data_IF_893016229853
#
_entry.id   IF_893016229853
#
_cell.length_a   1.000
_cell.length_b   1.000
_cell.length_c   1.000
_cell.angle_alpha   90.00
_cell.angle_beta   90.00
_cell.angle_gamma   90.00
#
_symmetry.space_group_name_H-M   'P 1'
#
loop_
_entity.id
_entity.type
_entity.pdbx_description
1 polymer ?
#
# COMPACT_ATOMS: atom_id res chain seq x y z
N UNK A 1 -46.11 -15.29 -7.35
CA UNK A 1 -45.95 -15.15 -9.20
C UNK A 1 -44.58 -14.49 -8.51
N UNK A 2 -43.30 -15.21 -9.45
CA UNK A 2 -42.15 -14.04 -9.51
C UNK A 2 -41.80 -13.18 -10.21
N UNK A 3 -41.12 -12.03 -10.02
CA UNK A 3 -40.89 -11.27 -10.73
C UNK A 3 -39.74 -11.02 -10.66
N UNK A 4 -38.38 -10.83 -11.74
CA UNK A 4 -37.01 -10.83 -12.33
C UNK A 4 -36.86 -9.56 -12.35
N UNK A 5 -35.34 -9.10 -11.51
CA UNK A 5 -35.15 -7.42 -11.90
C UNK A 5 -34.07 -7.53 -12.69
N UNK A 6 -34.45 -6.36 -13.49
CA UNK A 6 -33.18 -6.46 -14.60
C UNK A 6 -31.78 -5.74 -14.37
N UNK A 7 -31.26 -5.74 -13.39
CA UNK A 7 -29.45 -5.74 -13.04
C UNK A 7 -28.98 -6.91 -14.13
N UNK A 8 -27.88 -6.09 -14.17
CA UNK A 8 -27.22 -6.86 -15.60
C UNK A 8 -25.62 -7.37 -14.73
N UNK A 9 -25.78 -8.47 -13.35
CA UNK A 9 -24.78 -8.85 -12.62
C UNK A 9 -23.46 -8.81 -13.44
N UNK A 10 -23.60 -9.69 -14.75
CA UNK A 10 -22.41 -9.98 -15.59
C UNK A 10 -21.79 -8.90 -15.89
N UNK A 11 -22.47 -7.55 -15.95
CA UNK A 11 -21.86 -6.53 -16.97
C UNK A 11 -21.34 -5.72 -15.99
N UNK A 12 -21.56 -5.89 -14.70
CA UNK A 12 -20.96 -5.31 -13.21
C UNK A 12 -19.98 -5.70 -12.84
N UNK A 13 -20.17 -7.34 -12.58
CA UNK A 13 -18.38 -8.09 -12.24
C UNK A 13 -17.51 -7.94 -13.43
N UNK A 14 -17.69 -7.67 -14.68
CA UNK A 14 -16.89 -7.89 -15.76
C UNK A 14 -16.37 -6.25 -15.30
N UNK A 15 -16.69 -5.19 -15.39
CA UNK A 15 -16.39 -4.12 -15.10
C UNK A 15 -15.62 -3.83 -13.59
N UNK A 16 -15.66 -4.88 -12.98
CA UNK A 16 -15.26 -4.62 -11.68
C UNK A 16 -13.84 -5.11 -12.08
N UNK A 17 -14.08 -6.91 -12.33
CA UNK A 17 -12.38 -7.30 -12.42
C UNK A 17 -11.72 -6.99 -13.59
N UNK A 18 -11.90 -6.21 -14.53
CA UNK A 18 -11.36 -5.22 -15.70
C UNK A 18 -10.33 -4.14 -14.77
N UNK A 19 -11.22 -3.26 -14.09
CA UNK A 19 -10.46 -2.71 -13.16
C UNK A 19 -9.15 -3.04 -12.14
N UNK A 20 -9.47 -4.32 -11.50
CA UNK A 20 -8.99 -4.92 -10.83
C UNK A 20 -7.46 -4.38 -10.22
N UNK A 21 -7.14 -4.79 -11.51
CA UNK A 21 -5.33 -4.42 -11.83
C UNK A 21 -4.92 -3.39 -11.33
N UNK A 22 -5.74 -2.24 -12.54
CA UNK A 22 -5.40 -1.35 -12.15
C UNK A 22 -5.31 -0.75 -10.43
N UNK A 23 -6.60 -1.09 -9.95
CA UNK A 23 -6.65 -0.28 -8.86
C UNK A 23 -5.44 -0.80 -7.68
N UNK A 24 -5.07 -2.34 -7.54
CA UNK A 24 -4.61 -2.58 -7.56
C UNK A 24 -2.79 -1.90 -7.54
N UNK A 25 -2.48 -1.68 -8.98
CA UNK A 25 -1.38 -0.84 -8.70
C UNK A 25 -1.14 0.64 -8.32
N UNK A 26 -2.55 1.33 -8.58
CA UNK A 26 -2.17 2.72 -8.01
C UNK A 26 -2.81 2.43 -6.29
N UNK A 27 -3.00 1.11 -5.50
CA UNK A 27 -2.95 1.37 -4.46
C UNK A 27 -1.57 0.94 -3.95
N UNK A 28 -0.68 0.08 -4.27
CA UNK A 28 0.38 -0.12 -4.23
C UNK A 28 1.08 0.83 -4.09
N UNK A 29 1.16 1.73 -5.07
CA UNK A 29 2.16 3.17 -5.56
C UNK A 29 1.65 3.81 -4.12
N UNK A 30 0.26 4.40 -3.86
CA UNK A 30 -0.40 5.17 -2.80
C UNK A 30 0.48 4.47 -1.72
N UNK A 31 0.21 3.20 -1.35
CA UNK A 31 0.85 2.44 -0.15
C UNK A 31 2.44 3.01 0.15
N UNK A 32 3.24 2.73 -0.88
CA UNK A 32 4.72 2.80 -1.11
C UNK A 32 4.64 4.72 -0.59
N UNK A 33 3.93 5.53 -1.37
CA UNK A 33 3.99 7.21 -1.00
C UNK A 33 4.23 7.37 0.72
N UNK A 34 2.74 6.79 0.79
CA UNK A 34 2.48 7.31 2.27
C UNK A 34 3.15 6.59 3.51
N UNK A 35 4.15 5.02 3.23
CA UNK A 35 4.75 4.73 3.99
C UNK A 35 6.15 5.45 4.27
N UNK A 36 6.56 6.11 3.37
CA UNK A 36 8.00 6.65 3.11
C UNK A 36 8.35 7.54 3.79
N UNK A 37 7.28 8.90 4.63
CA UNK A 37 7.95 9.28 5.53
C UNK A 37 8.07 8.64 6.36
N UNK A 38 8.32 7.42 7.22
CA UNK A 38 8.06 6.42 8.23
C UNK A 38 9.48 5.77 7.95
N UNK A 39 9.67 5.18 6.96
CA UNK A 39 10.70 4.66 6.64
C UNK A 39 12.30 5.03 6.96
N UNK A 40 13.08 4.47 7.51
CA UNK A 40 14.50 4.99 8.06
C UNK A 40 15.34 5.02 6.77
N UNK A 41 15.79 6.19 6.90
CA UNK A 41 16.46 6.90 6.06
C UNK A 41 18.16 7.52 6.77
N UNK A 42 19.13 6.38 5.94
CA UNK A 42 20.64 6.88 6.57
C UNK A 42 20.83 7.37 4.87
N UNK A 43 21.05 6.17 3.44
CA UNK A 43 21.49 6.52 2.67
C UNK A 43 20.67 6.43 1.67
N UNK A 44 18.95 6.81 1.87
CA UNK A 44 18.05 6.27 1.27
C UNK A 44 17.66 4.88 0.64
N UNK A 45 18.89 4.10 0.81
CA UNK A 45 17.91 2.79 -0.38
C UNK A 45 17.45 1.79 0.28
N UNK A 46 17.20 2.09 1.65
CA UNK A 46 15.37 1.27 1.86
C UNK A 46 14.57 1.57 1.42
N UNK A 47 14.20 3.50 1.20
CA UNK A 47 13.31 3.81 1.30
C UNK A 47 12.84 3.92 -0.78
N UNK A 48 14.33 3.96 -1.22
CA UNK A 48 14.23 4.32 -2.94
C UNK A 48 13.94 2.73 -3.32
N UNK A 49 14.62 1.58 -2.98
CA UNK A 49 14.85 0.53 -3.77
C UNK A 49 13.24 -0.35 -3.46
N UNK A 50 12.26 0.41 -2.88
CA UNK A 50 10.82 -0.39 -2.50
C UNK A 50 10.36 -1.01 -3.89
N UNK A 51 9.56 -2.24 -4.03
CA UNK A 51 9.09 -2.40 -4.65
C UNK A 51 7.94 -2.99 -4.78
N UNK A 52 7.00 -3.40 -5.99
CA UNK A 52 5.89 -3.74 -5.80
C UNK A 52 6.11 -5.70 -6.08
N UNK A 53 5.32 -6.20 -5.36
CA UNK A 53 5.12 -7.96 -5.99
C UNK A 53 4.97 -7.83 -7.35
N UNK A 54 5.31 -9.09 -8.50
CA UNK A 54 4.56 -9.09 -9.80
C UNK A 54 3.18 -8.89 -9.95
N UNK A 55 2.68 -9.43 -9.11
CA UNK A 55 1.26 -9.47 -8.94
C UNK A 55 0.86 -8.23 -8.13
N UNK A 56 1.30 -7.12 -7.76
CA UNK A 56 1.26 -6.55 -7.09
C UNK A 56 0.04 -6.32 -5.68
N UNK A 57 0.60 -7.64 -5.26
CA UNK A 57 -0.04 -8.17 -3.93
C UNK A 57 0.76 -8.23 -2.88
N UNK A 58 1.73 -7.59 -2.64
CA UNK A 58 2.75 -7.03 -1.66
C UNK A 58 3.67 -6.08 -2.41
N UNK A 59 4.30 -5.29 -1.01
CA UNK A 59 5.52 -4.43 -1.10
C UNK A 59 6.65 -5.42 -0.48
N UNK A 60 7.39 -5.00 -1.59
CA UNK A 60 8.95 -5.72 -0.98
C UNK A 60 9.92 -4.52 -0.77
N UNK A 61 10.77 -4.26 0.64
CA UNK A 61 11.76 -3.93 0.94
C UNK A 61 13.00 -4.30 1.02
N UNK A 62 13.36 -3.84 -0.28
CA UNK A 62 14.62 -4.97 -0.63
C UNK A 62 15.90 -5.23 -0.34
N UNK A 63 16.31 -3.99 0.56
CA UNK A 63 17.35 -3.93 1.33
C UNK A 63 17.42 -4.90 2.50
N UNK A 64 18.87 -5.95 2.52
CA UNK A 64 19.27 -6.84 3.01
C UNK A 64 19.01 -5.99 4.94
N UNK A 65 19.25 -5.09 5.05
CA UNK A 65 18.92 -4.69 6.55
C UNK A 65 17.45 -4.28 6.95
N UNK A 66 16.32 -4.62 6.03
CA UNK A 66 14.71 -4.05 6.40
C UNK A 66 14.52 -4.66 6.92
N UNK A 67 14.53 -5.76 6.95
CA UNK A 67 13.98 -6.84 8.28
C UNK A 67 14.43 -6.00 9.71
N UNK A 68 16.16 -6.13 9.73
CA UNK A 68 16.34 -5.94 11.18
C UNK A 68 15.66 -4.32 11.57
N UNK A 69 15.99 -3.47 10.68
CA UNK A 69 15.04 -2.08 11.25
C UNK A 69 13.94 -2.25 11.39
N UNK A 70 12.80 -3.21 10.93
CA UNK A 70 11.25 -3.14 10.73
C UNK A 70 10.91 -4.00 12.32
N UNK A 71 11.64 -4.79 12.56
CA UNK A 71 11.50 -5.59 13.95
C UNK A 71 12.21 -5.26 15.35
N UNK A 72 13.13 -3.89 15.18
CA UNK A 72 13.31 -3.37 16.03
C UNK A 72 13.31 -2.38 16.11
N UNK A 73 12.24 -1.23 16.81
CA UNK A 73 12.12 -0.08 16.70
C UNK A 73 12.32 0.62 18.28
N UNK A 74 13.42 -0.39 18.52
CA UNK A 74 14.44 0.33 19.99
C UNK A 74 15.71 1.06 19.40
N UNK A 75 16.05 1.20 17.87
CA UNK A 75 16.83 1.53 17.11
C UNK A 75 16.60 3.15 17.31
N UNK A 76 17.61 3.96 17.00
CA UNK A 76 17.58 5.58 17.21
C UNK A 76 18.10 5.64 15.06
N UNK A 77 17.13 6.02 14.61
CA UNK A 77 16.83 6.18 14.05
C UNK A 77 16.82 7.52 13.40
N UNK A 78 17.75 8.20 12.70
CA UNK A 78 18.10 9.52 11.81
C UNK A 78 16.49 10.30 11.12
N UNK A 79 16.29 11.03 11.88
CA UNK A 79 15.18 11.86 11.42
C UNK A 79 15.56 13.51 10.75
N UNK A 80 16.79 13.33 10.06
CA UNK A 80 17.05 14.49 9.42
C UNK A 80 16.15 14.68 7.31
N UNK A 81 15.87 13.82 7.18
CA UNK A 81 15.41 13.38 5.83
C UNK A 81 13.93 12.88 5.90
N UNK A 82 13.40 11.68 6.94
CA UNK A 82 12.68 11.78 7.10
C UNK A 82 11.87 11.93 8.34
N UNK A 83 11.41 13.15 9.22
CA UNK A 83 11.08 12.63 10.44
C UNK A 83 10.27 12.13 11.12
N UNK A 84 9.66 11.32 10.56
CA UNK A 84 8.77 9.90 11.47
C UNK A 84 9.36 9.03 11.11
N UNK A 85 10.57 8.60 10.93
CA UNK A 85 11.22 7.37 10.68
C UNK A 85 10.97 6.45 11.94
N UNK A 86 10.70 5.45 11.93
CA UNK A 86 10.66 4.34 12.96
C UNK A 86 10.85 2.63 12.63
N UNK A 87 11.09 1.80 13.49
CA UNK A 87 11.01 0.46 13.23
C UNK A 87 9.74 -0.25 12.64
N UNK A 88 8.83 -0.30 13.09
CA UNK A 88 7.32 -0.50 12.51
C UNK A 88 6.56 0.05 11.71
N UNK A 89 7.53 0.92 10.86
CA UNK A 89 6.99 1.97 9.35
C UNK A 89 6.05 1.74 8.98
N UNK A 90 5.70 0.58 8.68
CA UNK A 90 4.43 -0.25 7.54
C UNK A 90 3.38 -0.05 8.99
N UNK A 91 3.35 -0.36 9.67
CA UNK A 91 2.38 -0.76 10.66
C UNK A 91 1.73 0.53 11.34
N UNK A 92 2.49 1.66 12.03
CA UNK A 92 2.38 3.34 11.69
C UNK A 92 1.63 4.19 10.61
N UNK A 93 2.52 3.75 9.05
CA UNK A 93 1.41 4.18 8.61
C UNK A 93 -0.02 3.78 7.84
N UNK A 94 -0.05 2.14 8.10
CA UNK A 94 -1.61 1.63 7.96
C UNK A 94 -2.35 2.33 9.03
N UNK A 95 -1.59 2.27 10.38
CA UNK A 95 -2.62 3.26 11.56
C UNK A 95 -3.38 4.52 11.09
N UNK A 96 -2.64 4.64 10.27
CA UNK A 96 -2.97 6.37 10.11
C UNK A 96 -4.12 6.37 8.46
N UNK A 97 -3.49 6.07 7.49
CA UNK A 97 -4.13 5.61 6.18
C UNK A 97 -4.90 4.44 5.66
N UNK A 98 -5.07 3.54 6.34
CA UNK A 98 -5.82 2.18 6.12
C UNK A 98 -7.25 2.63 5.47
N UNK A 99 -7.67 3.56 5.99
CA UNK A 99 -9.75 4.15 6.00
C UNK A 99 -9.41 4.81 4.43
N UNK A 100 -8.54 5.34 4.45
CA UNK A 100 -7.63 6.36 2.90
C UNK A 100 -7.74 5.18 1.60
N UNK A 101 -6.86 3.75 2.24
CA UNK A 101 -6.63 3.71 1.02
C UNK A 101 -8.17 2.42 0.68
N UNK A 102 -8.76 2.16 1.34
CA UNK A 102 -10.38 1.07 1.52
C UNK A 102 -11.15 2.17 0.73
N UNK A 103 -11.17 3.42 1.21
CA UNK A 103 -12.05 4.41 0.37
C UNK A 103 -11.84 4.43 -1.36
N UNK A 104 -10.44 4.47 -1.33
CA UNK A 104 -9.56 4.76 -3.21
C UNK A 104 -9.97 3.94 -3.56
N UNK A 105 -9.36 2.43 -2.90
CA UNK A 105 -9.49 0.99 -3.61
C UNK A 105 -11.26 0.60 -4.13
N UNK A 106 -12.44 1.12 -3.02
CA UNK A 106 -13.58 1.17 -3.80
C UNK A 106 -13.96 1.87 -4.57
N UNK A 107 -13.67 3.33 -4.50
CA UNK A 107 -14.11 3.86 -5.74
C UNK A 107 -13.59 3.68 -7.02
N UNK A 108 -11.89 2.89 -6.93
CA UNK A 108 -11.30 2.66 -8.18
C UNK A 108 -11.89 1.69 -8.57
N UNK A 109 -12.69 0.19 -7.79
CA UNK A 109 -13.28 -0.66 -8.46
C UNK A 109 -14.65 -0.07 -8.97
N UNK A 110 -15.35 0.53 -8.48
CA UNK A 110 -16.64 0.85 -9.03
C UNK A 110 -16.90 1.68 -10.21
N UNK A 111 -15.79 2.72 -10.23
CA UNK A 111 -15.78 3.60 -11.38
C UNK A 111 -15.62 3.12 -12.58
#
# INVERSE_FOLDING_TARGET
MSFETQLNTGQLLGRIYGNQHKVQFMLVNQIISDTRPFVPFLSGNLANTVTANINGSSIIYNAPYARKLYYHPEFKFSKQHHPLATGVFFEVAKGIHLSQWLSQTQKGLIN
#
